data_IF_758259429165
#
_entry.id   IF_758259429165
#
_cell.length_a   1.000
_cell.length_b   1.000
_cell.length_c   1.000
_cell.angle_alpha   90.00
_cell.angle_beta   90.00
_cell.angle_gamma   90.00
#
_symmetry.space_group_name_H-M   'P 1'
#
loop_
_entity.id
_entity.type
_entity.pdbx_description
1 polymer ?
#
# COMPACT_ATOMS: atom_id res chain seq x y z
N UNK A 1 9.30 3.88 -23.58
CA UNK A 1 7.72 3.81 -22.75
C UNK A 1 7.84 2.36 -22.23
N UNK A 2 7.70 1.61 -22.86
CA UNK A 2 7.52 -0.10 -22.16
C UNK A 2 8.54 -0.40 -21.57
N UNK A 3 9.83 -0.32 -21.60
CA UNK A 3 10.86 -0.57 -20.57
C UNK A 3 10.68 -0.08 -19.42
N UNK A 4 9.92 1.37 -19.40
CA UNK A 4 9.69 1.98 -18.07
C UNK A 4 8.40 1.61 -17.11
N UNK A 5 7.45 1.15 -18.00
CA UNK A 5 6.27 0.52 -17.31
C UNK A 5 6.83 -0.69 -16.99
N UNK A 6 7.58 -1.79 -17.63
CA UNK A 6 7.81 -2.59 -17.10
C UNK A 6 9.01 -2.83 -15.72
N UNK A 7 9.54 -2.07 -15.76
CA UNK A 7 10.11 -1.27 -14.38
C UNK A 7 9.67 -1.00 -13.48
N UNK A 8 8.23 -0.15 -13.53
CA UNK A 8 7.46 0.87 -12.77
C UNK A 8 6.97 -0.48 -11.80
N UNK A 9 5.86 -1.33 -12.62
CA UNK A 9 4.97 -2.32 -12.65
C UNK A 9 5.63 -3.52 -11.80
N UNK A 10 7.16 -3.72 -11.64
CA UNK A 10 8.04 -4.76 -11.02
C UNK A 10 7.96 -3.71 -9.64
N UNK A 11 8.74 -2.39 -9.66
CA UNK A 11 9.34 -1.93 -8.71
C UNK A 11 8.01 -1.73 -7.59
N UNK A 12 6.83 -1.94 -8.22
CA UNK A 12 5.16 -1.46 -7.49
C UNK A 12 5.35 -2.99 -6.81
N UNK A 13 5.31 -4.16 -7.50
CA UNK A 13 5.21 -5.75 -6.67
C UNK A 13 6.57 -5.61 -6.02
N UNK A 14 7.40 -4.86 -5.99
CA UNK A 14 8.53 -5.39 -4.63
C UNK A 14 8.20 -4.43 -3.80
N UNK A 15 7.61 -3.59 -4.05
CA UNK A 15 7.12 -2.83 -2.62
C UNK A 15 5.68 -3.15 -1.72
N UNK A 16 4.81 -3.49 -3.01
CA UNK A 16 3.68 -4.44 -1.88
C UNK A 16 4.10 -5.62 -1.42
N UNK A 17 4.86 -6.45 -1.94
CA UNK A 17 5.58 -7.81 -1.41
C UNK A 17 6.00 -7.39 -0.03
N UNK A 18 6.68 -6.14 -0.07
CA UNK A 18 7.17 -6.27 1.11
C UNK A 18 6.50 -5.60 2.12
N UNK A 19 5.30 -5.43 2.09
CA UNK A 19 4.08 -4.91 2.86
C UNK A 19 3.39 -6.11 3.03
N UNK A 20 3.68 -6.66 2.52
CA UNK A 20 2.50 -8.01 2.65
C UNK A 20 3.18 -9.17 3.50
N UNK A 21 4.49 -9.21 3.00
CA UNK A 21 5.61 -9.89 4.39
C UNK A 21 5.45 -9.90 5.99
N UNK A 22 5.98 -8.25 5.58
CA UNK A 22 6.02 -7.81 7.15
C UNK A 22 4.56 -7.55 7.60
N UNK A 23 3.34 -7.38 6.99
CA UNK A 23 2.49 -7.23 7.60
C UNK A 23 1.54 -8.60 8.30
N UNK A 24 2.25 -10.29 7.61
CA UNK A 24 2.08 -11.14 8.18
C UNK A 24 2.73 -11.86 9.28
N UNK A 25 4.31 -10.68 8.94
CA UNK A 25 5.09 -10.50 10.49
C UNK A 25 4.60 -10.27 11.30
N UNK A 26 3.76 -9.54 11.57
CA UNK A 26 2.95 -8.36 12.60
C UNK A 26 2.21 -9.54 13.40
N UNK A 27 1.19 -10.57 12.36
CA UNK A 27 0.56 -11.03 12.80
C UNK A 27 0.98 -12.21 13.76
N UNK A 28 1.88 -12.79 13.97
CA UNK A 28 3.15 -13.51 14.45
C UNK A 28 3.56 -13.09 15.66
N UNK A 29 4.07 -11.93 15.62
CA UNK A 29 5.73 -11.06 16.64
C UNK A 29 4.56 -10.37 17.29
N UNK A 30 4.60 -10.46 19.11
CA UNK A 30 4.19 -10.12 19.82
C UNK A 30 5.24 -9.10 21.00
N UNK A 31 6.24 -9.55 20.15
CA UNK A 31 7.76 -8.83 20.77
C UNK A 31 7.67 -6.96 20.10
N UNK A 32 7.44 -6.42 20.90
CA UNK A 32 7.90 -5.12 20.85
C UNK A 32 8.41 -4.12 19.72
N UNK A 33 9.89 -4.79 19.80
CA UNK A 33 10.94 -4.11 19.30
C UNK A 33 10.57 -4.61 17.57
N UNK A 34 10.42 -6.01 17.34
CA UNK A 34 10.74 -6.73 16.12
C UNK A 34 8.80 -5.76 15.63
N UNK A 35 8.01 -5.56 16.24
CA UNK A 35 6.55 -5.01 15.94
C UNK A 35 7.23 -3.60 14.93
N UNK A 36 8.27 -2.83 15.93
CA UNK A 36 8.39 -1.25 15.63
C UNK A 36 9.22 -1.70 13.82
N UNK A 37 9.91 -2.74 14.28
CA UNK A 37 10.88 -2.71 12.92
C UNK A 37 9.56 -3.20 11.59
N UNK A 38 9.13 -4.09 12.05
CA UNK A 38 8.04 -4.22 10.99
C UNK A 38 6.82 -3.04 10.25
N UNK A 39 6.76 -2.57 11.48
CA UNK A 39 6.01 -1.01 10.87
C UNK A 39 6.84 -0.39 10.24
N UNK A 40 8.29 0.06 10.61
CA UNK A 40 9.23 0.63 9.71
C UNK A 40 9.38 -0.32 8.17
N UNK A 41 9.76 -1.00 8.14
CA UNK A 41 9.60 -1.86 6.88
C UNK A 41 8.13 -1.63 5.96
N UNK A 42 7.13 -1.58 6.39
CA UNK A 42 5.99 -1.66 5.76
C UNK A 42 5.33 0.18 5.35
N UNK A 43 6.01 1.03 6.21
CA UNK A 43 6.21 2.68 6.06
C UNK A 43 6.66 2.35 4.43
N UNK A 44 7.94 2.09 4.85
CA UNK A 44 8.89 2.16 3.64
C UNK A 44 8.35 1.80 2.12
N UNK A 45 7.78 0.35 2.95
CA UNK A 45 7.27 0.09 1.31
C UNK A 45 5.95 0.94 0.80
N UNK A 46 5.37 1.24 1.68
CA UNK A 46 3.75 2.20 1.19
C UNK A 46 4.31 3.52 0.88
N UNK A 47 5.49 3.94 1.32
CA UNK A 47 5.99 5.73 0.74
C UNK A 47 6.46 5.20 -0.81
N UNK A 48 7.43 4.20 -0.79
CA UNK A 48 7.89 3.69 -2.24
C UNK A 48 6.17 3.55 -3.11
N UNK A 49 5.60 2.73 -3.05
CA UNK A 49 4.22 2.55 -3.73
C UNK A 49 3.54 3.41 -4.08
N UNK A 50 3.39 4.73 -2.70
CA UNK A 50 2.26 5.78 -3.23
C UNK A 50 3.34 6.81 -4.47
N UNK A 51 4.84 7.12 -4.19
CA UNK A 51 5.29 7.70 -4.83
C UNK A 51 5.65 7.09 -6.71
N UNK A 52 5.56 5.77 -7.04
CA UNK A 52 5.79 5.08 -7.94
C UNK A 52 4.05 5.38 -8.29
N UNK A 53 3.01 5.17 -7.80
CA UNK A 53 1.95 5.51 -8.27
C UNK A 53 1.22 7.14 -8.64
N UNK A 54 2.07 7.83 -7.91
CA UNK A 54 1.83 9.25 -8.49
C UNK A 54 2.47 9.34 -9.82
N UNK A 55 4.01 8.69 -10.17
CA UNK A 55 4.37 8.85 -11.36
C UNK A 55 3.62 8.31 -12.39
N UNK A 56 3.08 7.03 -12.40
CA UNK A 56 2.31 6.08 -13.42
C UNK A 56 1.25 6.93 -13.36
N UNK A 57 0.57 7.59 -12.42
CA UNK A 57 -0.53 8.98 -12.79
C UNK A 57 -0.28 10.25 -13.92
N UNK A 58 0.82 10.56 -13.75
CA UNK A 58 1.13 11.87 -14.31
C UNK A 58 1.82 10.79 -15.76
N UNK A 59 2.00 9.72 -15.75
CA UNK A 59 2.16 9.04 -17.01
C UNK A 59 1.26 8.56 -18.01
N UNK A 60 -0.18 8.27 -17.23
CA UNK A 60 -1.09 7.32 -18.21
C UNK A 60 -2.09 8.62 -18.35
N UNK A 61 -2.53 9.81 -17.43
CA UNK A 61 -3.57 11.09 -17.83
C UNK A 61 -2.28 12.10 -18.24
N UNK A 62 -3.20 12.90 -19.26
CA UNK A 62 -2.65 13.90 -19.93
C UNK A 62 -3.01 14.97 -18.39
N UNK A 63 -2.02 16.05 -18.57
CA UNK A 63 -1.78 16.81 -16.93
C UNK A 63 -2.77 17.43 -16.62
N UNK A 64 -4.23 17.52 -17.22
CA UNK A 64 -5.34 18.20 -16.76
C UNK A 64 -6.17 17.59 -15.97
N UNK A 65 -6.07 16.18 -16.53
CA UNK A 65 -6.92 14.89 -16.09
C UNK A 65 -5.77 14.24 -14.87
N UNK A 66 -4.69 14.25 -14.77
CA UNK A 66 -4.12 14.18 -13.55
C UNK A 66 -4.41 14.68 -12.05
N UNK A 67 -4.96 15.64 -12.05
CA UNK A 67 -5.01 16.68 -11.04
C UNK A 67 -6.50 15.73 -10.54
N UNK A 68 -7.51 15.66 -10.94
CA UNK A 68 -9.28 14.87 -11.07
C UNK A 68 -8.53 13.08 -10.58
N UNK A 69 -7.70 12.82 -11.40
CA UNK A 69 -7.45 11.37 -10.63
C UNK A 69 -6.60 10.89 -9.51
N UNK A 70 -5.94 12.11 -9.17
CA UNK A 70 -5.16 11.88 -7.94
C UNK A 70 -6.38 12.78 -6.97
N UNK A 71 -7.13 13.29 -7.40
CA UNK A 71 -8.41 13.87 -6.36
C UNK A 71 -9.13 12.62 -5.96
N UNK A 72 -9.56 11.79 -7.27
CA UNK A 72 -10.18 10.75 -6.90
C UNK A 72 -9.90 9.65 -5.75
N UNK A 73 -8.66 9.51 -6.41
CA UNK A 73 -7.72 8.62 -5.36
C UNK A 73 -7.34 9.50 -3.63
N UNK A 74 -7.32 10.19 -3.63
CA UNK A 74 -6.99 10.82 -2.71
C UNK A 74 -8.84 10.68 -1.97
N UNK A 75 -9.41 11.17 -2.16
CA UNK A 75 -11.00 10.53 -1.64
C UNK A 75 -11.16 9.58 -1.29
N UNK A 76 -10.86 8.18 -2.22
CA UNK A 76 -10.88 6.65 -1.62
C UNK A 76 -9.95 6.41 -0.25
N UNK A 77 -8.63 7.20 -0.36
CA UNK A 77 -7.72 7.32 0.54
C UNK A 77 -8.63 7.41 2.03
N UNK A 78 -9.17 9.05 2.10
CA UNK A 78 -9.48 9.48 3.16
C UNK A 78 -10.30 7.97 3.85
N UNK A 79 -11.58 7.84 3.22
CA UNK A 79 -13.01 6.71 3.35
C UNK A 79 -11.84 5.46 3.76
N UNK A 80 -10.76 5.13 3.54
CA UNK A 80 -10.24 3.90 3.95
C UNK A 80 -9.20 4.48 5.14
N UNK A 81 -8.86 5.82 5.43
CA UNK A 81 -8.06 6.15 6.30
C UNK A 81 -10.00 6.27 7.76
N UNK A 82 -10.48 6.75 7.43
CA UNK A 82 -11.94 6.58 8.32
C UNK A 82 -12.42 5.56 8.83
N UNK A 83 -12.47 3.84 7.76
CA UNK A 83 -12.66 3.30 8.21
C UNK A 83 -11.64 2.33 9.18
N UNK A 84 -10.16 2.68 8.57
CA UNK A 84 -9.32 2.70 9.81
C UNK A 84 -9.35 2.42 10.81
N UNK A 85 -10.08 4.28 11.54
CA UNK A 85 -9.47 4.51 12.80
C UNK A 85 -11.71 3.76 13.37
N UNK A 86 -12.44 3.68 12.43
CA UNK A 86 -13.45 2.74 13.13
C UNK A 86 -13.11 1.32 13.84
N UNK A 87 -12.29 0.52 12.44
CA UNK A 87 -11.58 -0.58 13.08
C UNK A 87 -10.16 -0.71 13.94
N UNK A 88 -9.74 0.51 14.81
CA UNK A 88 -8.61 0.87 15.19
C UNK A 88 -8.95 0.20 17.17
N UNK A 89 -10.03 0.74 17.61
CA UNK A 89 -10.53 0.13 18.36
C UNK A 89 -10.96 -1.38 18.45
N UNK A 90 -10.39 -2.15 17.45
CA UNK A 90 -10.26 -3.85 17.65
C UNK A 90 -9.59 -3.99 18.03
N UNK A 91 -9.07 -5.26 18.87
CA UNK A 91 -8.08 -5.73 20.06
C UNK A 91 -7.26 -6.38 18.58
N UNK A 92 -6.06 -6.47 18.78
CA UNK A 92 -4.75 -7.28 17.88
C UNK A 92 -5.27 -8.44 18.14
N UNK A 93 -5.26 -9.42 17.22
CA UNK A 93 -4.68 -9.00 15.32
C UNK A 93 -5.95 -8.73 15.00
N UNK A 94 -7.06 -8.38 14.96
CA UNK A 94 -7.76 -8.18 13.88
C UNK A 94 -7.33 -7.02 13.11
N UNK A 95 -7.11 -6.23 13.46
CA UNK A 95 -6.52 -4.80 12.45
C UNK A 95 -5.24 -5.57 11.60
N UNK A 96 -4.39 -6.33 11.97
CA UNK A 96 -3.22 -6.14 11.18
C UNK A 96 -3.59 -7.90 10.22
N UNK A 97 -4.59 -8.70 10.67
CA UNK A 97 -5.38 -9.51 9.25
C UNK A 97 -6.13 -8.61 8.24
N UNK A 98 -6.57 -8.26 8.58
CA UNK A 98 -7.45 -7.07 7.69
C UNK A 98 -6.47 -6.10 6.43
N UNK A 99 -5.35 -6.10 7.41
CA UNK A 99 -4.09 -4.76 6.58
C UNK A 99 -3.34 -6.00 5.95
N UNK A 100 -3.37 -7.17 5.76
CA UNK A 100 -2.88 -8.80 5.05
C UNK A 100 -4.08 -8.67 3.88
N UNK A 101 -5.23 -8.72 4.32
CA UNK A 101 -6.19 -9.38 2.83
C UNK A 101 -6.34 -7.93 2.37
N UNK A 102 -6.03 -6.77 2.25
CA UNK A 102 -6.42 -5.50 1.86
C UNK A 102 -4.74 -6.03 0.95
N UNK A 103 -3.57 -5.49 1.40
CA UNK A 103 -2.59 -5.24 0.88
C UNK A 103 -1.96 -6.75 0.30
N UNK A 104 -2.85 -8.12 -0.14
CA UNK A 104 -2.97 -9.07 -0.87
C UNK A 104 -3.92 -8.90 -1.97
N UNK A 105 -5.15 -8.37 -1.87
CA UNK A 105 -5.43 -7.77 -2.79
C UNK A 105 -5.05 -6.98 -3.81
N UNK A 106 -4.44 -6.07 -3.36
CA UNK A 106 -3.66 -4.77 -4.27
C UNK A 106 -2.38 -5.76 -4.85
N UNK A 107 -2.17 -6.49 -3.94
CA UNK A 107 -0.75 -7.33 -4.89
C UNK A 107 -0.99 -8.39 -6.17
N UNK A 108 -2.43 -8.87 -5.97
CA UNK A 108 -3.25 -9.73 -6.61
C UNK A 108 -3.95 -8.95 -7.78
N UNK A 109 -4.31 -7.84 -7.63
CA UNK A 109 -4.57 -6.36 -8.89
C UNK A 109 -3.55 -6.28 -9.40
N UNK A 110 -2.39 -5.93 -8.88
CA UNK A 110 -0.63 -6.07 -9.69
C UNK A 110 -0.15 -6.91 -10.73
N UNK A 111 -0.68 -8.14 -10.21
CA UNK A 111 -0.24 -9.45 -11.14
C UNK A 111 -1.21 -9.46 -12.52
N UNK A 112 -2.06 -9.33 -12.00
CA UNK A 112 -3.32 -9.41 -13.10
C UNK A 112 -3.16 -7.98 -14.43
#
# INVERSE_FOLDING_TARGET
FVRKHVSTRISMIGCFTVCFVFGLGLVFVEQGWLVTICIAFILMGLGGGFSLAYFLNNEYFTPLFVGFAFSVTQFGSRGMTTLSYLMSDLKAPIPMILFCIITGLALFSLFF
#
